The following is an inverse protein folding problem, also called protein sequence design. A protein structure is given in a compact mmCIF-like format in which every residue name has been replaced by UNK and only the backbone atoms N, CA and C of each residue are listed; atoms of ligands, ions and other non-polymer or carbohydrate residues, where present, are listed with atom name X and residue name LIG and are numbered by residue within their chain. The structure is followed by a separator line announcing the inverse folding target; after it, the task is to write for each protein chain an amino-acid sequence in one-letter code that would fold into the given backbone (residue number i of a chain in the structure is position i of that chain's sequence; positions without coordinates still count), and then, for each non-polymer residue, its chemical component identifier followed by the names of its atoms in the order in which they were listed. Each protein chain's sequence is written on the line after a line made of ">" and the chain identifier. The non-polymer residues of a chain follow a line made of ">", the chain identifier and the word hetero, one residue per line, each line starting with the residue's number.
data_IF_930688288224
#
_entry.id   IF_930688288224
#
_cell.length_a   1.000
_cell.length_b   1.000
_cell.length_c   1.000
_cell.angle_alpha   90.00
_cell.angle_beta   90.00
_cell.angle_gamma   90.00
#
_symmetry.space_group_name_H-M   'P 1'
#
loop_
_entity.id
_entity.type
_entity.pdbx_description
1 polymer ?
#
# COMPACT_ATOMS: atom_id res chain seq x y z
N UNK A 1 45.36 1.85 15.38
CA UNK A 1 44.56 2.64 16.00
C UNK A 1 43.33 2.75 15.06
N UNK A 2 43.26 3.00 13.68
CA UNK A 2 42.03 2.79 13.16
C UNK A 2 41.47 1.85 12.67
N UNK A 3 42.16 0.98 12.69
CA UNK A 3 41.19 -0.52 12.78
C UNK A 3 41.35 -0.93 13.67
N UNK A 4 41.74 -0.91 14.57
CA UNK A 4 41.24 -1.56 16.15
C UNK A 4 39.09 -0.15 16.34
N UNK A 5 39.25 1.03 16.15
CA UNK A 5 37.94 1.77 16.60
C UNK A 5 36.83 1.61 15.12
N UNK A 6 37.73 0.91 14.04
CA UNK A 6 36.61 0.55 12.87
C UNK A 6 36.14 -0.66 13.14
N UNK A 7 36.75 -1.91 14.19
CA UNK A 7 36.24 -2.60 14.15
C UNK A 7 35.20 -2.59 15.48
N UNK A 8 35.21 -1.81 16.43
CA UNK A 8 34.85 -1.70 17.63
C UNK A 8 33.52 -0.96 16.85
N UNK A 9 32.87 -0.19 15.98
CA UNK A 9 31.78 0.55 15.55
C UNK A 9 31.27 -0.84 14.76
N UNK A 10 32.13 -1.46 14.33
CA UNK A 10 30.89 -2.51 13.43
C UNK A 10 30.68 -3.29 14.29
N UNK A 11 31.14 -3.99 15.52
CA UNK A 11 30.91 -4.61 16.82
C UNK A 11 29.66 -3.76 17.14
N UNK A 12 29.86 -2.58 17.44
CA UNK A 12 28.61 -1.74 18.31
C UNK A 12 27.49 -2.04 17.59
N UNK A 13 27.42 -1.69 16.26
CA UNK A 13 26.21 -1.81 14.65
C UNK A 13 26.01 -3.19 14.84
N UNK A 14 26.87 -4.39 14.88
CA UNK A 14 26.23 -5.70 14.90
C UNK A 14 25.19 -6.01 15.71
N UNK A 15 25.87 -5.11 17.37
CA UNK A 15 24.99 -5.97 18.60
C UNK A 15 23.49 -4.64 18.26
N UNK A 16 23.50 -3.89 17.70
CA UNK A 16 21.74 -2.48 18.07
C UNK A 16 21.47 -3.10 17.23
N UNK A 17 21.93 -3.97 15.76
CA UNK A 17 21.13 -4.78 14.89
C UNK A 17 20.47 -6.19 15.07
N UNK A 18 21.05 -6.79 16.55
CA UNK A 18 20.42 -7.58 17.03
C UNK A 18 19.54 -7.95 18.25
N UNK A 19 19.37 -6.33 18.49
CA UNK A 19 18.36 -5.77 19.63
C UNK A 19 17.15 -5.72 19.33
N UNK A 20 15.89 -6.62 19.13
CA UNK A 20 14.92 -6.18 19.14
C UNK A 20 14.43 -5.02 19.10
N UNK A 21 14.21 -4.78 21.06
CA UNK A 21 14.12 -2.87 20.55
C UNK A 21 14.42 -1.95 19.59
N UNK A 22 15.43 -2.50 19.54
CA UNK A 22 16.72 -1.55 18.28
C UNK A 22 15.95 -1.20 16.44
N UNK A 23 15.03 -2.47 16.46
CA UNK A 23 14.33 -2.66 15.28
C UNK A 23 13.17 -1.98 15.56
N UNK A 24 12.18 -1.97 16.70
CA UNK A 24 11.19 -1.68 16.83
C UNK A 24 11.11 0.43 16.45
N UNK A 25 12.33 0.43 17.16
CA UNK A 25 12.76 1.83 17.15
C UNK A 25 12.87 2.25 15.89
N UNK A 26 13.76 2.01 15.18
CA UNK A 26 13.79 2.35 13.58
C UNK A 26 12.62 1.98 12.53
N UNK A 27 11.87 0.91 13.08
CA UNK A 27 10.21 0.86 12.07
C UNK A 27 9.70 2.12 12.92
N UNK A 28 9.45 2.77 14.03
CA UNK A 28 8.79 4.03 14.56
C UNK A 28 9.10 4.94 14.11
N UNK A 29 10.07 5.83 13.34
CA UNK A 29 11.31 6.34 12.82
C UNK A 29 10.91 6.61 11.44
N UNK A 30 10.68 5.37 10.93
CA UNK A 30 9.95 5.24 9.21
C UNK A 30 8.63 5.31 9.39
N UNK A 31 8.03 5.79 10.06
CA UNK A 31 6.87 5.48 10.08
C UNK A 31 6.44 6.67 9.35
N UNK A 32 6.79 8.45 9.83
CA UNK A 32 6.40 9.32 9.01
C UNK A 32 6.57 9.71 7.92
N UNK A 33 7.87 9.19 7.44
CA UNK A 33 8.17 8.82 6.00
C UNK A 33 7.43 8.30 5.28
N UNK A 34 6.91 7.07 5.37
CA UNK A 34 5.97 6.02 5.44
C UNK A 34 4.83 6.91 4.61
N UNK A 35 4.16 7.49 5.61
CA UNK A 35 2.84 8.32 5.60
C UNK A 35 3.10 9.65 4.72
N UNK A 36 3.78 10.24 4.54
CA UNK A 36 4.15 11.06 3.88
C UNK A 36 4.20 10.73 2.31
N UNK A 37 5.06 9.63 2.17
CA UNK A 37 4.73 8.98 0.50
C UNK A 37 3.53 8.77 0.11
N UNK A 38 2.93 8.21 1.28
CA UNK A 38 1.41 7.36 1.22
C UNK A 38 0.25 8.57 0.64
N UNK A 39 0.63 9.38 1.50
CA UNK A 39 -0.69 10.41 0.95
C UNK A 39 -0.11 11.03 -0.10
N UNK A 40 0.71 11.55 -0.96
CA UNK A 40 1.07 11.91 -2.34
C UNK A 40 0.48 10.37 -3.42
N UNK A 41 1.44 9.58 -2.98
CA UNK A 41 1.09 8.48 -3.99
C UNK A 41 0.14 7.44 -4.40
N UNK A 42 -0.41 7.20 -3.05
CA UNK A 42 -1.96 6.35 -2.60
C UNK A 42 -3.08 6.93 -3.37
N UNK A 43 -3.36 8.09 -3.35
CA UNK A 43 -4.04 9.06 -4.41
C UNK A 43 -4.33 8.60 -5.87
N UNK A 44 -3.10 8.77 -6.41
CA UNK A 44 -2.78 8.57 -7.66
C UNK A 44 -3.12 6.97 -8.23
N UNK A 45 -2.28 6.33 -7.49
CA UNK A 45 -2.67 4.87 -7.82
C UNK A 45 -3.74 4.37 -7.65
N UNK A 46 -4.84 4.34 -6.90
CA UNK A 46 -6.23 4.07 -6.66
C UNK A 46 -7.05 4.55 -7.75
N UNK A 47 -6.44 6.20 -8.13
CA UNK A 47 -7.32 6.43 -9.15
C UNK A 47 -6.92 5.49 -10.65
N UNK A 48 -5.60 5.42 -10.88
CA UNK A 48 -5.31 4.32 -11.77
C UNK A 48 -5.64 3.21 -12.54
N UNK A 49 -5.89 2.45 -10.68
CA UNK A 49 -7.10 1.26 -10.68
C UNK A 49 -8.18 1.08 -10.88
N UNK A 50 -8.90 2.46 -10.69
CA UNK A 50 -10.43 3.06 -11.17
C UNK A 50 -10.16 3.04 -12.43
N UNK A 51 -9.51 4.00 -13.18
CA UNK A 51 -9.21 4.11 -14.62
C UNK A 51 -9.25 2.76 -15.16
N UNK A 52 -8.38 1.59 -15.04
CA UNK A 52 -8.26 0.69 -15.53
C UNK A 52 -9.81 -0.44 -15.35
N UNK A 53 -10.21 -0.47 -14.02
CA UNK A 53 -11.76 -0.91 -13.72
C UNK A 53 -12.47 -0.40 -14.79
N UNK A 54 -12.60 1.29 -14.49
CA UNK A 54 -13.75 1.15 -15.31
C UNK A 54 -13.32 1.04 -17.22
N UNK A 55 -12.35 0.88 -17.39
CA UNK A 55 -11.74 0.54 -19.09
C UNK A 55 -12.61 -1.13 -19.20
N UNK A 56 -12.00 -1.42 -18.41
CA UNK A 56 -13.14 -3.11 -17.79
C UNK A 56 -14.13 -3.39 -18.02
N UNK A 57 -15.12 -2.45 -17.32
CA UNK A 57 -16.45 -2.28 -16.99
C UNK A 57 -17.15 -2.12 -18.23
N UNK A 58 -15.98 -0.70 -19.52
CA UNK A 58 -16.42 -0.31 -20.80
C UNK A 58 -16.51 -1.86 -21.60
N UNK A 59 -15.93 -2.53 -21.30
CA UNK A 59 -14.99 -3.80 -22.42
C UNK A 59 -16.53 -4.63 -22.18
N UNK A 60 -17.61 -4.95 -21.03
CA UNK A 60 -18.55 -5.01 -20.72
C UNK A 60 -17.95 -6.90 -19.95
N UNK A 61 -16.69 -6.58 -19.45
CA UNK A 61 -15.82 -7.86 -18.85
C UNK A 61 -16.71 -7.72 -17.53
N UNK A 62 -17.00 -6.72 -16.39
CA UNK A 62 -17.19 -6.78 -15.26
C UNK A 62 -15.76 -6.31 -14.13
N UNK A 63 -16.12 -6.13 -13.20
CA UNK A 63 -15.09 -6.18 -12.22
C UNK A 63 -14.92 -7.63 -12.04
N UNK A 64 -13.36 -7.70 -11.80
CA UNK A 64 -12.26 -8.72 -11.31
C UNK A 64 -13.15 -9.67 -9.91
N UNK A 65 -13.44 -11.24 -10.21
CA UNK A 65 -14.16 -11.85 -9.22
C UNK A 65 -12.88 -12.08 -7.94
N UNK A 66 -11.58 -11.94 -8.21
CA UNK A 66 -10.24 -11.94 -7.72
C UNK A 66 -9.58 -10.69 -7.74
N UNK A 67 -10.15 -9.60 -6.79
CA UNK A 67 -9.56 -8.17 -7.05
C UNK A 67 -7.32 -8.17 -6.58
N UNK A 68 -7.35 -9.54 -5.60
CA UNK A 68 -6.08 -9.70 -5.14
C UNK A 68 -5.00 -9.99 -6.61
N UNK A 69 -5.95 -11.31 -7.29
CA UNK A 69 -5.07 -11.93 -8.83
C UNK A 69 -5.48 -10.87 -9.97
N UNK A 70 -5.90 -10.17 -9.65
CA UNK A 70 -6.28 -8.97 -11.12
C UNK A 70 -5.13 -7.81 -10.67
N UNK A 71 -4.95 -7.33 -9.65
CA UNK A 71 -4.13 -6.83 -9.02
C UNK A 71 -2.36 -7.17 -9.53
N UNK A 72 -2.32 -8.47 -9.53
CA UNK A 72 -0.77 -9.45 -9.91
C UNK A 72 -0.91 -9.46 -11.15
N UNK A 73 -1.60 -10.10 -11.74
CA UNK A 73 -1.73 -10.31 -13.43
C UNK A 73 -2.22 -9.18 -14.48
N UNK A 74 -2.81 -8.05 -13.83
CA UNK A 74 -3.38 -7.25 -14.89
C UNK A 74 -2.92 -6.04 -14.84
N UNK A 75 -2.80 -5.67 -13.30
CA UNK A 75 -2.62 -4.38 -12.83
C UNK A 75 -0.93 -4.19 -13.40
N UNK A 76 -0.37 -2.99 -13.56
CA UNK A 76 0.69 -2.67 -13.97
C UNK A 76 1.84 -2.38 -12.74
N UNK A 77 1.01 -1.76 -11.90
CA UNK A 77 1.99 -1.22 -10.70
C UNK A 77 1.78 -2.49 -9.25
N UNK A 78 2.56 -1.49 -8.14
CA UNK A 78 2.49 -2.66 -6.64
C UNK A 78 1.02 -2.95 -6.26
N UNK A 79 1.39 -4.09 -6.00
CA UNK A 79 -0.15 -4.71 -5.34
C UNK A 79 -0.16 -4.20 -3.89
N UNK A 80 0.67 -3.66 -3.34
CA UNK A 80 0.80 -3.18 -1.78
C UNK A 80 0.64 -1.96 -2.01
N UNK A 81 0.51 -1.46 -0.81
CA UNK A 81 0.63 0.43 -0.48
C UNK A 81 1.70 0.62 0.12
N UNK A 82 1.65 1.47 1.02
CA UNK A 82 3.40 1.57 1.18
C UNK A 82 3.52 1.31 2.66
N UNK A 83 2.39 0.46 3.63
CA UNK A 83 2.31 -0.10 4.71
C UNK A 83 1.89 -1.13 4.37
N UNK A 84 2.70 -2.05 3.39
CA UNK A 84 2.66 -3.70 3.29
C UNK A 84 1.27 -4.35 3.15
N UNK A 85 -0.13 -2.97 2.76
CA UNK A 85 -1.44 -3.87 2.76
C UNK A 85 -2.00 -4.22 1.42
N UNK A 86 -2.20 -5.04 0.84
CA UNK A 86 -2.83 -5.58 -0.46
C UNK A 86 -4.32 -4.16 -0.72
N UNK A 87 -4.42 -3.38 -1.79
CA UNK A 87 -5.30 -2.79 -1.94
C UNK A 87 -6.57 -3.34 -2.12
N UNK A 88 -7.81 -2.97 -1.78
CA UNK A 88 -8.86 -3.49 -1.93
C UNK A 88 -9.90 -2.55 -2.82
N UNK A 89 -11.07 -4.12 -2.71
CA UNK A 89 -12.20 -3.55 -3.77
C UNK A 89 -13.45 -3.61 -3.47
N UNK A 90 -14.42 -2.91 -2.88
CA UNK A 90 -15.82 -3.23 -2.41
C UNK A 90 -16.44 -2.69 -3.89
N UNK A 91 -17.52 -3.58 -3.60
CA UNK A 91 -18.53 -3.47 -5.05
C UNK A 91 -20.15 -2.99 -3.79
N UNK A 92 -21.08 -2.26 -4.29
CA UNK A 92 -22.20 -2.11 -4.33
C UNK A 92 -23.30 -1.69 -5.22
N UNK A 93 -24.73 -2.11 -5.11
CA UNK A 93 -25.27 -1.52 -6.17
C UNK A 93 -25.22 -0.68 -7.38
N UNK A 94 -24.53 0.39 -7.11
CA UNK A 94 -24.68 1.37 -8.14
C UNK A 94 -23.47 1.94 -8.72
N UNK A 95 -22.07 1.37 -7.55
CA UNK A 95 -20.74 1.78 -7.37
C UNK A 95 -20.09 1.21 -7.02
N UNK A 96 -18.50 1.34 -7.04
CA UNK A 96 -17.94 0.16 -6.64
C UNK A 96 -16.62 1.27 -5.73
N UNK A 97 -15.73 0.63 -5.08
CA UNK A 97 -14.50 1.88 -4.21
C UNK A 97 -13.73 0.48 -4.62
N UNK A 98 -12.21 1.40 -4.68
CA UNK A 98 -10.85 0.94 -4.76
C UNK A 98 -10.06 1.62 -3.53
N UNK A 99 -9.56 1.06 -3.21
CA UNK A 99 -8.63 1.82 -1.68
C UNK A 99 -7.79 1.11 -1.43
N UNK A 100 -6.89 1.83 -0.32
CA UNK A 100 -5.60 1.77 0.82
C UNK A 100 -6.54 1.39 2.00
N UNK A 101 -5.77 0.48 3.06
CA UNK A 101 -6.34 0.74 4.21
C UNK A 101 -5.25 2.10 5.14
N UNK A 102 -4.68 2.21 4.64
CA UNK A 102 -3.77 3.47 4.99
C UNK A 102 -2.76 3.01 6.24
N UNK A 103 -2.15 3.48 6.49
CA UNK A 103 -1.97 3.52 7.96
C UNK A 103 -1.63 2.42 9.18
N UNK A 104 -3.12 2.13 9.56
CA UNK A 104 -3.60 1.64 10.61
C UNK A 104 -3.78 -0.23 10.05
N UNK A 105 -3.94 -0.24 8.59
CA UNK A 105 -4.26 -1.44 8.16
C UNK A 105 -6.04 -2.20 8.03
N UNK A 106 -6.46 -1.14 8.79
CA UNK A 106 -8.05 -1.52 8.88
C UNK A 106 -8.65 -0.78 7.76
N UNK A 107 -9.46 -1.55 6.83
CA UNK A 107 -10.40 -1.45 6.03
C UNK A 107 -11.89 -0.73 7.32
N UNK A 108 -12.11 0.27 6.18
CA UNK A 108 -13.35 1.44 6.54
C UNK A 108 -13.20 1.95 7.88
N UNK A 109 -11.95 2.27 7.87
CA UNK A 109 -11.78 3.36 8.70
C UNK A 109 -11.35 4.56 8.20
N UNK A 110 -11.64 5.83 8.94
CA UNK A 110 -10.69 7.67 8.87
C UNK A 110 -9.63 7.20 8.14
N UNK A 111 -8.54 6.20 8.33
CA UNK A 111 -7.54 6.35 7.46
C UNK A 111 -7.01 5.91 6.43
N UNK A 112 -8.28 5.03 5.73
CA UNK A 112 -8.43 4.78 4.36
C UNK A 112 -8.39 6.11 3.36
N UNK A 113 -7.62 5.39 2.01
CA UNK A 113 -7.67 6.02 0.97
C UNK A 113 -8.26 5.51 -0.36
N UNK A 114 -9.51 6.18 -0.43
CA UNK A 114 -10.20 5.29 -1.85
C UNK A 114 -10.78 6.65 -2.70
N UNK A 115 -10.83 5.64 -3.89
CA UNK A 115 -11.88 6.64 -5.00
C UNK A 115 -13.01 5.34 -5.33
N UNK A 116 -14.25 6.16 -5.02
CA UNK A 116 -15.12 5.96 -5.49
C UNK A 116 -16.38 5.74 -6.90
N UNK A 117 -16.59 5.25 -7.24
CA UNK A 117 -16.93 5.29 -9.63
C UNK A 117 -18.16 4.70 -9.13
N UNK A 118 -19.10 5.47 -10.05
CA UNK A 118 -20.75 4.57 -10.36
C UNK A 118 -20.17 3.39 -11.42
N UNK A 119 -20.77 2.53 -10.99
CA UNK A 119 -21.02 1.41 -11.97
C UNK A 119 -21.58 1.94 -13.80
N UNK A 120 -21.52 1.47 -14.30
CA UNK A 120 -22.54 1.74 -15.71
C UNK A 120 -23.65 1.76 -15.50
N UNK A 121 -24.61 2.08 -16.12
CA UNK A 121 -26.31 1.81 -16.04
C UNK A 121 -26.90 1.00 -16.55
N UNK A 122 -27.64 0.16 -16.42
CA UNK A 122 -28.17 -0.76 -17.34
C UNK A 122 -29.62 -0.23 -17.82
#
# INVERSE_FOLDING_TARGET
>A
MIKRLILLAFAALAVAMAVPSSRDWLGDQARPVKDRIGASLVPRRVTAMADQLDVRLGRGEGLPIGFEGWLRRDYTGSEFDPWDNVYYLQTSRRSYRVGSMGPDGLEGTDDDIYEERRLPGR
#
